data_IF_036636952562
#
_entry.id   IF_036636952562
#
_cell.length_a   1.000
_cell.length_b   1.000
_cell.length_c   1.000
_cell.angle_alpha   90.00
_cell.angle_beta   90.00
_cell.angle_gamma   90.00
#
_symmetry.space_group_name_H-M   'P 1'
#
loop_
_entity.id
_entity.type
_entity.pdbx_description
1 polymer ?
#
# COMPACT_ATOMS: atom_id res chain seq x y z
N UNK A 1 11.98 28.63 9.88
CA UNK A 1 11.72 27.44 10.67
C UNK A 1 10.15 26.83 10.48
N UNK A 2 9.48 27.10 10.11
CA UNK A 2 8.51 26.09 8.90
C UNK A 2 8.97 25.37 8.41
N UNK A 3 9.85 25.66 7.24
CA UNK A 3 10.24 24.93 6.23
C UNK A 3 11.04 23.92 6.78
N UNK A 4 11.71 23.54 8.26
CA UNK A 4 12.41 22.72 8.61
C UNK A 4 11.61 21.90 9.37
N UNK A 5 10.22 22.42 10.64
CA UNK A 5 9.76 21.51 10.98
C UNK A 5 8.70 20.32 9.83
N UNK A 6 7.78 21.06 8.75
CA UNK A 6 7.69 20.54 7.45
C UNK A 6 8.48 19.08 7.12
N UNK A 7 9.45 19.72 6.54
CA UNK A 7 10.53 18.82 5.90
C UNK A 7 10.59 17.50 7.20
N UNK A 8 11.01 17.46 8.24
CA UNK A 8 11.28 16.63 9.66
C UNK A 8 9.52 15.96 9.32
N UNK A 9 8.48 16.38 9.40
CA UNK A 9 7.49 15.38 9.57
C UNK A 9 7.28 14.34 8.55
N UNK A 10 7.80 15.11 7.24
CA UNK A 10 7.45 13.49 5.91
C UNK A 10 8.88 12.78 5.72
N UNK A 11 10.16 13.22 6.54
CA UNK A 11 11.23 12.39 6.70
C UNK A 11 10.24 11.33 8.24
N UNK A 12 9.87 11.91 9.12
CA UNK A 12 9.74 10.82 9.88
C UNK A 12 8.28 9.68 9.35
N UNK A 13 7.68 9.82 8.53
CA UNK A 13 6.57 9.49 7.85
C UNK A 13 7.32 8.37 7.04
N UNK A 14 8.32 8.58 6.15
CA UNK A 14 9.50 7.75 5.45
C UNK A 14 10.31 7.04 6.21
N UNK A 15 10.42 7.73 7.39
CA UNK A 15 11.26 6.08 8.38
C UNK A 15 10.16 5.37 9.22
N UNK A 16 8.52 5.51 9.14
CA UNK A 16 8.39 4.42 9.47
C UNK A 16 8.01 3.24 8.85
N UNK A 17 8.06 1.92 9.55
CA UNK A 17 7.78 0.32 9.00
C UNK A 17 6.66 0.45 8.71
N UNK A 18 6.00 -0.74 8.23
CA UNK A 18 5.12 -1.48 7.76
C UNK A 18 3.86 -1.44 9.31
N UNK A 19 4.83 -1.99 10.09
CA UNK A 19 4.88 -2.09 11.50
C UNK A 19 3.96 -1.43 12.17
N UNK A 20 3.63 -0.09 11.66
CA UNK A 20 3.44 0.99 12.63
C UNK A 20 1.84 1.13 11.43
N UNK A 21 1.49 0.03 11.19
CA UNK A 21 0.44 0.68 9.92
C UNK A 21 -0.91 -0.30 10.33
N UNK A 22 -1.11 -0.76 11.50
CA UNK A 22 -1.90 -1.66 11.88
C UNK A 22 -3.62 -1.23 12.54
N UNK A 23 -4.06 -0.16 11.52
CA UNK A 23 -4.94 -0.11 12.14
C UNK A 23 -5.75 -0.63 10.52
N UNK A 24 -7.46 -1.01 11.00
CA UNK A 24 -8.04 -1.59 9.88
C UNK A 24 -8.87 -0.41 8.80
N UNK A 25 -8.20 -0.32 7.72
CA UNK A 25 -8.46 0.33 6.67
C UNK A 25 -10.06 0.08 5.99
N UNK A 26 -10.70 0.16 6.49
CA UNK A 26 -12.56 0.56 5.75
C UNK A 26 -12.56 1.18 4.74
N UNK A 27 -11.88 2.51 4.74
CA UNK A 27 -12.65 3.68 4.12
C UNK A 27 -11.35 4.13 3.10
N UNK A 28 -10.46 3.21 2.22
CA UNK A 28 -9.51 3.25 1.40
C UNK A 28 -10.14 3.91 0.45
N UNK A 29 -11.32 3.82 -0.50
CA UNK A 29 -11.98 4.49 -1.94
C UNK A 29 -11.85 5.92 -1.27
N UNK A 30 -12.98 6.33 -0.60
CA UNK A 30 -13.36 7.60 -0.04
C UNK A 30 -11.96 8.39 0.19
N UNK A 31 -10.82 8.25 1.24
CA UNK A 31 -10.27 8.53 1.79
C UNK A 31 -9.64 9.20 0.43
N UNK A 32 -9.04 7.90 -0.47
CA UNK A 32 -7.98 8.03 -1.49
C UNK A 32 -8.75 8.97 -2.74
N UNK A 33 -9.85 9.40 -3.05
CA UNK A 33 -10.44 10.40 -3.48
C UNK A 33 -10.77 11.53 -3.03
N UNK A 34 -10.63 12.08 -1.47
CA UNK A 34 -10.68 12.75 -0.62
C UNK A 34 -9.15 13.44 -0.73
N UNK A 35 -7.78 12.59 -1.01
CA UNK A 35 -6.96 12.89 -1.08
C UNK A 35 -6.40 13.52 -2.51
N UNK A 36 -6.97 13.23 -3.65
CA UNK A 36 -6.79 13.44 -4.75
C UNK A 36 -7.31 14.68 -5.04
N UNK A 37 -8.65 14.74 -4.37
CA UNK A 37 -9.32 16.13 -4.67
C UNK A 37 -8.41 17.13 -3.75
N UNK A 38 -7.91 16.98 -2.31
CA UNK A 38 -6.57 17.54 -1.98
C UNK A 38 -5.65 17.89 -3.04
N UNK A 39 -5.28 17.41 -3.28
CA UNK A 39 -4.03 17.09 -4.64
C UNK A 39 -4.07 18.11 -5.99
N UNK A 40 -5.69 18.38 -5.91
CA UNK A 40 -6.14 19.36 -7.17
C UNK A 40 -5.22 19.10 -8.51
N UNK A 41 -4.40 17.63 -8.36
CA UNK A 41 -4.05 17.78 -9.74
C UNK A 41 -5.01 16.73 -10.74
N UNK A 42 -4.70 17.04 -12.28
CA UNK A 42 -5.63 15.83 -13.00
C UNK A 42 -5.30 14.94 -13.53
N UNK A 43 -5.87 13.92 -12.33
CA UNK A 43 -5.04 12.59 -11.65
C UNK A 43 -6.56 12.19 -10.98
N UNK A 44 -6.68 10.59 -11.30
CA UNK A 44 -8.09 10.17 -11.13
C UNK A 44 -8.27 8.93 -10.32
N UNK A 45 -6.73 8.39 -10.29
CA UNK A 45 -6.55 7.30 -8.98
C UNK A 45 -6.90 6.23 -9.59
N UNK A 46 -7.33 6.27 -11.27
CA UNK A 46 -8.23 4.83 -11.26
C UNK A 46 -7.79 3.32 -11.85
N UNK A 47 -6.65 3.77 -11.85
CA UNK A 47 -5.31 2.16 -12.09
C UNK A 47 -5.50 1.76 -10.70
N UNK A 48 -4.74 2.37 -9.46
CA UNK A 48 -4.90 1.90 -8.62
C UNK A 48 -6.14 1.58 -7.32
N UNK A 49 -7.18 2.32 -8.07
CA UNK A 49 -8.80 2.00 -7.74
C UNK A 49 -9.20 0.56 -8.25
N UNK A 50 -9.15 0.51 -9.45
CA UNK A 50 -9.33 -0.90 -10.09
C UNK A 50 -8.22 -2.14 -9.51
N UNK A 51 -7.40 -2.05 -9.17
CA UNK A 51 -6.32 -2.65 -8.40
C UNK A 51 -6.31 -3.37 -7.07
N UNK A 52 -7.25 -1.92 -6.37
CA UNK A 52 -8.01 -2.70 -5.16
C UNK A 52 -8.80 -3.31 -5.32
N UNK A 53 -9.76 -2.71 -6.24
CA UNK A 53 -10.89 -3.57 -6.72
C UNK A 53 -10.39 -5.56 -6.34
N UNK A 54 -9.56 -5.26 -7.53
CA UNK A 54 -9.30 -6.68 -8.12
C UNK A 54 -8.48 -7.46 -6.67
N UNK A 55 -7.92 -6.80 -6.38
CA UNK A 55 -7.12 -7.36 -5.19
C UNK A 55 -8.01 -7.63 -4.02
N UNK A 56 -9.32 -6.86 -3.57
CA UNK A 56 -10.60 -7.24 -2.61
C UNK A 56 -11.07 -8.62 -3.23
N UNK A 57 -11.31 -8.75 -4.75
CA UNK A 57 -11.80 -9.62 -5.61
C UNK A 57 -11.55 -11.18 -4.78
N UNK A 58 -9.82 -10.90 -4.74
CA UNK A 58 -9.14 -12.10 -4.87
C UNK A 58 -9.45 -12.80 -3.56
N UNK A 59 -9.21 -11.49 -2.36
CA UNK A 59 -9.26 -12.12 -0.85
C UNK A 59 -10.58 -12.60 -0.89
N UNK A 60 -11.62 -12.19 -1.62
CA UNK A 60 -13.03 -12.77 -0.80
C UNK A 60 -13.00 -14.16 -1.65
N UNK A 61 -12.48 -14.57 -2.44
CA UNK A 61 -12.13 -15.86 -3.57
C UNK A 61 -12.03 -16.94 -2.76
N UNK A 62 -10.60 -16.11 -2.28
CA UNK A 62 -9.61 -17.61 -1.15
C UNK A 62 -10.91 -18.50 -0.22
N UNK A 63 -10.40 -19.68 -0.35
CA UNK A 63 -10.98 -21.31 0.20
C UNK A 63 -11.39 -21.01 1.09
N UNK A 64 -12.47 -21.16 2.00
CA UNK A 64 -13.04 -21.19 3.40
C UNK A 64 -12.48 -22.69 3.55
N UNK A 65 -11.74 -23.62 2.93
CA UNK A 65 -11.68 -25.11 3.69
C UNK A 65 -10.11 -25.89 3.02
N UNK A 66 -9.69 -26.03 3.76
CA UNK A 66 -8.23 -26.29 3.17
C UNK A 66 -8.05 -27.94 3.00
N UNK A 67 -8.86 -28.32 2.02
CA UNK A 67 -9.08 -29.55 1.40
C UNK A 67 -7.19 -29.28 0.37
N UNK A 68 -6.30 -29.60 0.57
CA UNK A 68 -4.95 -30.06 0.14
C UNK A 68 -4.19 -29.41 0.14
N UNK A 69 -3.04 -29.48 0.17
CA UNK A 69 -1.44 -28.10 0.07
C UNK A 69 -1.69 -27.71 -1.51
N UNK A 70 -2.56 -27.98 -2.46
CA UNK A 70 -2.20 -26.99 -3.51
C UNK A 70 -2.84 -25.83 -3.39
N UNK A 71 -4.75 -25.86 -2.60
CA UNK A 71 -4.86 -24.36 -2.05
C UNK A 71 -4.37 -23.45 -1.34
N UNK A 72 -2.96 -24.05 -0.38
CA UNK A 72 -2.44 -23.21 0.45
C UNK A 72 -1.26 -22.59 -0.82
N UNK A 73 -0.62 -23.58 -1.50
CA UNK A 73 0.31 -22.73 -2.50
C UNK A 73 -0.19 -21.73 -3.12
N UNK A 74 -1.62 -21.93 -3.61
CA UNK A 74 -2.44 -20.74 -4.79
C UNK A 74 -2.64 -19.22 -3.69
N UNK A 75 -2.97 -19.89 -2.67
CA UNK A 75 -3.56 -18.52 -1.54
C UNK A 75 -2.08 -18.05 -1.40
N UNK A 76 -0.75 -18.88 -1.24
CA UNK A 76 0.04 -17.58 -0.87
C UNK A 76 0.41 -16.93 -2.56
N UNK A 77 0.79 -17.77 -3.78
CA UNK A 77 0.75 -16.74 -5.09
C UNK A 77 0.02 -15.88 -5.39
N UNK A 78 -1.23 -16.20 -4.94
CA UNK A 78 -2.41 -14.41 -5.07
C UNK A 78 -1.89 -13.76 -4.17
N UNK A 79 -1.99 -13.70 -2.77
CA UNK A 79 -1.15 -12.76 -1.96
C UNK A 79 0.14 -12.28 -2.38
N UNK A 80 1.01 -12.48 -3.37
CA UNK A 80 2.15 -12.25 -3.75
C UNK A 80 1.70 -11.20 -4.98
N UNK A 81 1.17 -12.11 -5.40
CA UNK A 81 0.58 -11.34 -6.96
C UNK A 81 -0.28 -9.76 -6.78
N UNK A 82 -1.14 -10.14 -5.43
CA UNK A 82 -1.86 -8.56 -4.66
C UNK A 82 -0.97 -7.62 -3.90
N UNK A 83 0.05 -7.70 -3.06
CA UNK A 83 0.89 -7.20 -2.84
C UNK A 83 2.08 -6.55 -3.91
N UNK A 84 2.20 -7.15 -4.86
CA UNK A 84 3.30 -6.74 -5.80
C UNK A 84 2.12 -5.59 -6.62
N UNK A 85 1.04 -6.10 -7.79
CA UNK A 85 0.13 -5.38 -8.59
C UNK A 85 -0.34 -4.33 -7.65
N UNK A 86 -0.40 -4.48 -6.46
CA UNK A 86 -1.18 -2.57 -5.32
C UNK A 86 0.54 -1.46 -5.11
N UNK A 87 1.44 -2.44 -5.12
CA UNK A 87 2.56 -1.62 -4.95
C UNK A 87 3.17 -1.22 -6.40
N UNK A 88 3.20 -2.20 -7.26
CA UNK A 88 3.55 -1.19 -8.49
C UNK A 88 2.19 -0.04 -9.10
N UNK A 89 1.11 -0.81 -8.90
CA UNK A 89 0.23 0.80 -9.19
C UNK A 89 0.28 1.92 -8.18
N UNK A 90 0.52 1.67 -7.49
CA UNK A 90 0.98 2.60 -6.14
C UNK A 90 2.33 3.66 -6.77
N UNK A 91 3.39 3.07 -7.01
CA UNK A 91 4.73 3.66 -7.28
C UNK A 91 4.09 4.53 -8.85
N UNK A 92 3.26 4.02 -9.48
CA UNK A 92 2.95 4.18 -11.00
C UNK A 92 2.33 5.76 -10.79
N UNK A 93 1.21 5.55 -9.24
CA UNK A 93 0.38 6.46 -9.22
C UNK A 93 1.31 8.11 -8.34
N UNK A 94 2.27 7.36 -7.74
CA UNK A 94 2.93 8.23 -7.25
C UNK A 94 4.00 9.20 -8.65
N UNK A 95 4.45 8.33 -9.44
CA UNK A 95 5.16 8.71 -10.52
C UNK A 95 4.18 9.58 -11.33
N UNK A 96 3.37 9.44 -11.69
CA UNK A 96 2.32 10.10 -12.39
C UNK A 96 1.95 11.62 -11.74
N UNK A 97 1.56 11.38 -10.25
CA UNK A 97 1.48 12.95 -9.60
C UNK A 97 2.73 13.72 -9.74
N UNK A 98 3.68 13.11 -9.09
CA UNK A 98 5.17 14.08 -9.33
C UNK A 98 5.25 14.41 -11.08
N UNK A 99 4.96 14.00 -12.24
CA UNK A 99 4.86 14.75 -13.80
C UNK A 99 4.01 15.49 -13.27
N UNK A 100 3.16 15.63 -12.82
CA UNK A 100 2.26 16.41 -12.95
C UNK A 100 2.40 17.54 -12.00
N UNK A 101 3.10 17.86 -11.15
CA UNK A 101 3.66 18.70 -10.17
C UNK A 101 4.52 19.57 -11.21
N UNK A 102 5.29 18.80 -11.83
CA UNK A 102 6.22 19.68 -12.58
C UNK A 102 5.50 20.07 -13.65
N UNK A 103 4.40 19.46 -14.50
CA UNK A 103 4.02 20.34 -15.70
C UNK A 103 2.79 21.34 -15.38
N UNK A 104 1.78 21.26 -14.27
CA UNK A 104 0.96 22.61 -13.99
C UNK A 104 1.40 23.70 -12.74
N UNK A 105 2.47 23.36 -12.41
CA UNK A 105 3.01 23.99 -11.28
C UNK A 105 2.01 24.26 -10.44
N UNK A 106 1.21 23.30 -10.18
CA UNK A 106 0.13 23.44 -8.89
C UNK A 106 0.89 23.33 -7.39
N UNK A 107 0.86 23.84 -6.96
CA UNK A 107 1.73 23.84 -5.62
C UNK A 107 0.72 23.01 -4.24
N UNK A 108 1.26 21.53 -4.10
CA UNK A 108 0.65 20.90 -3.47
C UNK A 108 1.35 20.57 -1.91
N UNK A 109 0.33 20.63 -0.94
CA UNK A 109 0.79 20.36 0.54
C UNK A 109 1.46 19.09 0.76
N UNK A 110 2.73 18.90 1.38
CA UNK A 110 3.25 18.35 1.55
C UNK A 110 2.77 17.10 2.56
N UNK A 111 1.77 17.65 3.54
CA UNK A 111 0.64 16.75 4.26
C UNK A 111 -0.13 16.19 3.46
N UNK A 112 -0.99 16.09 2.24
CA UNK A 112 -1.55 15.82 1.33
C UNK A 112 -0.46 14.39 0.96
N UNK A 113 0.60 14.80 0.65
CA UNK A 113 1.08 13.24 -0.07
C UNK A 113 1.80 12.13 1.32
N UNK A 114 1.94 12.47 2.49
CA UNK A 114 1.98 12.26 3.78
C UNK A 114 1.00 11.25 4.30
N UNK A 115 -0.59 11.90 3.93
CA UNK A 115 -1.95 11.30 3.66
C UNK A 115 -2.11 10.42 2.93
N UNK A 116 -1.34 10.28 1.41
CA UNK A 116 -1.46 9.39 0.76
C UNK A 116 -0.31 8.32 0.89
N UNK A 117 0.85 8.71 1.27
CA UNK A 117 1.91 7.32 1.84
C UNK A 117 0.86 6.47 3.13
N UNK A 118 0.63 7.30 4.44
CA UNK A 118 0.25 6.54 5.08
C UNK A 118 -1.12 5.79 4.78
N UNK A 119 -2.08 5.95 3.49
CA UNK A 119 -3.14 5.49 3.00
C UNK A 119 -2.76 4.13 2.03
N UNK A 120 -1.73 4.38 1.62
CA UNK A 120 -0.94 3.29 1.29
C UNK A 120 -0.53 2.13 2.22
N UNK A 121 0.52 2.77 2.95
CA UNK A 121 1.25 2.21 3.85
C UNK A 121 -0.17 1.25 4.98
N UNK A 122 -1.23 1.61 5.34
CA UNK A 122 -2.18 0.86 6.16
C UNK A 122 -3.02 -0.21 4.94
N UNK A 123 -3.18 0.31 3.37
CA UNK A 123 -3.52 -0.94 2.76
C UNK A 123 -2.63 -1.95 2.52
N UNK A 124 -1.71 -1.76 2.59
CA UNK A 124 -1.16 -2.68 2.45
C UNK A 124 -0.94 -4.08 3.55
N UNK A 125 -1.01 -3.02 4.59
CA UNK A 125 -0.88 -3.92 6.30
C UNK A 125 -2.28 -4.12 6.29
N UNK A 126 -3.10 -3.90 5.73
CA UNK A 126 -4.69 -4.79 5.66
C UNK A 126 -4.57 -5.97 4.97
N UNK A 127 -4.44 -5.75 3.58
CA UNK A 127 -3.38 -7.42 2.50
C UNK A 127 -2.76 -8.36 3.65
N UNK A 128 -1.90 -7.65 3.71
CA UNK A 128 -1.16 -8.89 5.03
C UNK A 128 -1.80 -9.25 5.86
N UNK A 129 -2.10 -8.86 6.51
CA UNK A 129 -3.30 -9.30 7.97
C UNK A 129 -4.31 -10.36 7.51
N UNK A 130 -5.13 -9.64 6.62
CA UNK A 130 -6.15 -10.81 6.22
C UNK A 130 -5.83 -11.83 5.26
N UNK A 131 -4.46 -11.61 4.55
CA UNK A 131 -3.85 -13.40 4.15
C UNK A 131 -3.12 -13.83 5.37
N UNK A 132 -2.77 -13.47 6.10
CA UNK A 132 -2.04 -13.81 7.42
C UNK A 132 -2.78 -14.95 8.35
N UNK A 133 -4.13 -14.00 8.29
CA UNK A 133 -5.65 -14.70 9.05
C UNK A 133 -5.76 -15.71 8.52
N UNK A 134 -6.14 -15.23 6.70
CA UNK A 134 -6.33 -16.87 5.93
C UNK A 134 -5.79 -17.70 6.01
N UNK A 135 -4.24 -17.75 6.25
CA UNK A 135 -3.36 -18.61 5.71
C UNK A 135 -3.52 -19.50 7.46
N UNK A 136 -3.80 -18.87 8.51
CA UNK A 136 -3.84 -19.17 9.73
C UNK A 136 -5.12 -19.63 10.08
N UNK A 137 -6.19 -19.62 9.70
CA UNK A 137 -7.30 -20.06 9.60
C UNK A 137 -7.37 -21.80 8.72
N UNK A 138 -7.07 -21.46 8.00
CA UNK A 138 -7.30 -22.92 6.87
C UNK A 138 -5.96 -23.88 6.76
N UNK A 139 -4.85 -23.42 7.55
CA UNK A 139 -3.66 -24.06 7.52
C UNK A 139 -3.34 -25.09 8.95
N UNK A 140 -3.19 -26.29 8.53
CA UNK A 140 -2.79 -27.09 9.68
C UNK A 140 -1.69 -26.64 10.90
N UNK A 141 -1.85 -25.99 11.83
CA UNK A 141 -0.87 -25.77 12.81
C UNK A 141 0.11 -26.70 13.15
N UNK A 142 1.83 -25.59 12.57
CA UNK A 142 2.99 -26.15 12.04
C UNK A 142 3.55 -25.20 11.71
N UNK A 143 5.41 -25.81 11.78
CA UNK A 143 6.20 -24.88 10.77
C UNK A 143 5.75 -23.83 9.38
N UNK A 144 5.23 -24.96 8.52
CA UNK A 144 5.36 -24.86 7.56
C UNK A 144 3.84 -23.49 6.86
N UNK A 145 2.91 -23.41 8.01
CA UNK A 145 2.11 -22.01 8.10
C UNK A 145 2.65 -21.17 8.53
N UNK A 146 3.22 -21.19 9.72
CA UNK A 146 4.19 -20.38 10.23
C UNK A 146 5.69 -19.49 9.36
N UNK A 147 5.64 -20.35 7.95
CA UNK A 147 6.60 -19.94 7.18
C UNK A 147 6.17 -19.04 6.15
N UNK A 148 4.81 -19.58 6.06
CA UNK A 148 3.81 -18.87 4.57
C UNK A 148 3.29 -17.74 5.50
N UNK A 149 2.74 -17.52 6.21
CA UNK A 149 2.92 -16.14 7.50
C UNK A 149 3.73 -15.20 7.07
N UNK A 150 5.18 -15.71 7.80
CA UNK A 150 6.30 -14.81 7.42
C UNK A 150 6.44 -14.47 6.13
N UNK A 151 6.22 -15.13 5.16
CA UNK A 151 6.48 -14.73 3.91
C UNK A 151 5.49 -13.78 3.12
N UNK A 152 4.19 -13.67 4.28
CA UNK A 152 3.26 -12.78 3.79
C UNK A 152 3.75 -11.43 4.32
N UNK A 153 4.67 -11.26 5.33
CA UNK A 153 4.80 -10.09 6.16
C UNK A 153 5.89 -9.84 5.12
N UNK A 154 6.94 -10.66 4.76
CA UNK A 154 7.97 -10.51 4.01
C UNK A 154 8.11 -9.60 2.94
N UNK A 155 6.64 -9.90 2.02
CA UNK A 155 6.38 -9.49 1.01
C UNK A 155 5.58 -8.13 0.81
N UNK A 156 5.34 -8.22 1.95
CA UNK A 156 4.20 -6.60 2.39
C UNK A 156 5.57 -5.78 2.83
N UNK A 157 6.25 -6.13 3.27
CA UNK A 157 7.61 -5.27 3.58
C UNK A 157 8.26 -4.82 2.34
N UNK A 158 8.32 -5.71 1.65
CA UNK A 158 8.87 -5.34 0.55
C UNK A 158 7.93 -4.33 -0.76
N UNK A 159 6.87 -4.48 -0.35
CA UNK A 159 5.81 -4.11 -1.48
C UNK A 159 5.86 -2.71 -0.75
N UNK A 160 5.80 -2.33 0.69
CA UNK A 160 6.03 -0.92 1.57
C UNK A 160 7.25 -0.08 1.10
N UNK A 161 8.54 -0.65 1.14
CA UNK A 161 10.03 -0.61 0.73
C UNK A 161 9.53 0.05 -0.70
N UNK A 162 9.38 -0.52 -1.73
CA UNK A 162 9.03 0.40 -3.07
C UNK A 162 8.57 1.44 -3.26
N UNK A 163 7.24 1.54 -2.71
CA UNK A 163 6.31 2.78 -2.47
C UNK A 163 7.22 3.37 -1.32
N UNK A 164 7.79 3.49 -0.74
CA UNK A 164 8.67 4.55 -0.12
C UNK A 164 9.74 4.92 -0.67
N UNK A 165 10.51 4.25 -1.24
CA UNK A 165 11.00 4.63 -1.79
C UNK A 165 10.85 6.03 -3.80
N UNK A 166 9.63 5.45 -3.82
CA UNK A 166 9.26 6.16 -5.39
C UNK A 166 8.39 7.43 -4.07
N UNK A 167 7.84 7.43 -3.01
CA UNK A 167 7.76 8.76 -2.59
C UNK A 167 9.10 9.70 -2.12
N UNK A 168 9.89 9.17 -1.90
CA UNK A 168 11.30 9.53 -1.62
C UNK A 168 12.00 10.28 -2.78
N UNK A 169 11.55 9.88 -4.07
CA UNK A 169 11.82 10.66 -5.43
C UNK A 169 10.95 11.98 -5.20
N UNK A 170 9.98 11.94 -4.89
CA UNK A 170 9.33 13.42 -4.80
C UNK A 170 9.35 14.45 -3.96
N UNK A 171 10.81 14.25 -3.22
CA UNK A 171 10.88 14.91 -1.98
C UNK A 171 11.55 16.31 -2.21
N UNK A 172 12.27 16.18 -3.43
CA UNK A 172 12.63 17.71 -4.23
C UNK A 172 11.67 18.45 -5.23
N UNK A 173 10.39 17.66 -5.37
CA UNK A 173 8.87 18.52 -5.61
C UNK A 173 7.92 18.95 -4.84
N UNK A 174 8.21 18.75 -3.35
CA UNK A 174 7.19 19.29 -2.58
C UNK A 174 8.08 20.36 -1.19
N UNK A 175 9.15 20.05 -1.65
CA UNK A 175 9.77 21.26 -0.79
C UNK A 175 10.42 22.76 -1.28
N UNK A 176 9.60 22.45 -2.54
CA UNK A 176 9.99 23.84 -4.01
C UNK A 176 8.56 25.00 -3.10
#
# INVERSE_FOLDING_TARGET
LYFREVDEVFEEELANTLEDYQDEEKHFVEKFENILKAMALPYNGSSLLDCDRRCQERLQRLPDSGEQSFEFFLAANLIAECLADFAAQSVQSIHKLGQLLLITETAVRQKTFSDFHDLIGRRISFYSDQFAQHISSVGVPGEETDELVTTVFLAAGDAFSYVQQSFRLLRPLLIL
#
